data_IF_893619657384
#
_entry.id   IF_893619657384
#
_cell.length_a   1.000
_cell.length_b   1.000
_cell.length_c   1.000
_cell.angle_alpha   90.00
_cell.angle_beta   90.00
_cell.angle_gamma   90.00
#
_symmetry.space_group_name_H-M   'P 1'
#
loop_
_entity.id
_entity.type
_entity.pdbx_description
1 polymer ?
#
# COMPACT_ATOMS: atom_id res chain seq x y z
N UNK A 1 -14.53 5.86 5.24
CA UNK A 1 -14.24 6.36 7.25
C UNK A 1 -14.81 5.90 7.73
N UNK A 2 -15.93 4.93 8.04
CA UNK A 2 -16.51 4.32 8.82
C UNK A 2 -15.26 2.96 9.37
N UNK A 3 -15.24 2.38 8.04
CA UNK A 3 -14.34 1.45 8.38
C UNK A 3 -12.83 1.55 9.21
N UNK A 4 -12.34 2.43 8.67
CA UNK A 4 -11.45 2.91 9.04
C UNK A 4 -11.29 3.39 10.92
N UNK A 5 -12.12 3.55 11.39
CA UNK A 5 -12.34 4.64 12.61
C UNK A 5 -13.04 3.09 13.53
N UNK A 6 -13.84 2.35 12.84
CA UNK A 6 -14.19 0.72 13.54
C UNK A 6 -13.13 0.13 14.13
N UNK A 7 -11.68 -0.48 13.06
CA UNK A 7 -10.79 -0.25 13.19
C UNK A 7 -10.08 0.19 14.08
N UNK A 8 -9.86 1.16 14.33
CA UNK A 8 -9.08 2.35 15.25
C UNK A 8 -9.02 2.07 16.49
N UNK A 9 -10.73 2.07 16.78
CA UNK A 9 -11.99 1.39 18.05
C UNK A 9 -10.79 0.53 18.69
N UNK A 10 -11.04 -0.59 17.70
CA UNK A 10 -11.08 -2.00 17.87
C UNK A 10 -9.12 -2.10 18.63
N UNK A 11 -8.22 -1.55 17.87
CA UNK A 11 -6.88 -1.42 17.73
C UNK A 11 -6.60 -0.96 19.00
N UNK A 12 -7.07 0.12 19.16
CA UNK A 12 -7.16 1.25 20.76
C UNK A 12 -7.43 0.66 21.73
N UNK A 13 -8.36 -0.22 21.70
CA UNK A 13 -8.85 -1.06 23.22
C UNK A 13 -7.86 -1.93 23.75
N UNK A 14 -6.66 -2.70 22.54
CA UNK A 14 -6.07 -3.42 23.67
C UNK A 14 -4.28 -3.18 23.00
N UNK A 15 -4.04 -1.61 22.43
CA UNK A 15 -3.08 -1.73 22.37
C UNK A 15 -2.02 -1.14 23.84
N UNK A 16 -1.23 -1.74 24.04
CA UNK A 16 -0.28 -1.56 25.00
C UNK A 16 0.65 -0.23 25.34
N UNK A 17 0.36 0.27 23.99
CA UNK A 17 1.44 1.50 23.63
C UNK A 17 0.89 2.78 23.14
N UNK A 18 0.17 2.61 23.64
CA UNK A 18 -1.55 4.07 23.24
C UNK A 18 -1.80 3.83 21.82
N UNK A 19 -2.67 4.55 21.59
CA UNK A 19 -3.68 4.34 20.39
C UNK A 19 -2.50 5.02 19.09
N UNK A 20 -3.35 4.05 17.82
CA UNK A 20 -2.52 4.34 16.57
C UNK A 20 -2.94 5.49 15.95
N UNK A 21 -1.98 6.30 15.42
CA UNK A 21 -2.48 7.35 14.56
C UNK A 21 -2.99 7.14 13.09
N UNK A 22 -3.88 7.76 13.14
CA UNK A 22 -4.84 7.59 11.18
C UNK A 22 -4.25 7.47 10.69
N UNK A 23 -2.31 8.49 10.51
CA UNK A 23 -1.71 8.30 9.21
C UNK A 23 -1.28 6.74 9.10
N UNK A 24 -0.70 6.39 10.16
CA UNK A 24 -0.43 4.72 9.86
C UNK A 24 -1.82 4.13 10.15
N UNK A 25 -2.93 4.18 10.51
CA UNK A 25 -3.76 3.24 10.05
C UNK A 25 -4.25 3.55 8.28
N UNK A 26 -4.61 4.37 7.92
CA UNK A 26 -4.93 4.82 6.69
C UNK A 26 -3.76 4.14 5.40
N UNK A 27 -2.32 4.32 6.05
CA UNK A 27 -1.42 3.36 5.38
C UNK A 27 -1.50 1.97 5.21
N UNK A 28 -1.83 1.20 6.21
CA UNK A 28 -1.90 -0.13 6.42
C UNK A 28 -3.25 -0.67 5.96
N UNK A 29 -4.28 -0.19 6.19
CA UNK A 29 -5.24 -0.39 5.56
C UNK A 29 -5.57 -0.58 3.74
N UNK A 30 -4.82 0.80 3.08
CA UNK A 30 -4.20 0.30 1.62
C UNK A 30 -3.28 -0.32 1.61
N UNK A 31 -2.37 -0.89 2.27
CA UNK A 31 -1.01 -2.16 2.63
C UNK A 31 -2.36 -3.29 2.57
N UNK A 32 -2.76 -3.80 3.13
CA UNK A 32 -4.02 -5.03 3.39
C UNK A 32 -5.41 -4.86 2.09
N UNK A 33 -5.38 -3.38 1.48
CA UNK A 33 -6.21 -3.80 0.51
C UNK A 33 -5.43 -4.26 -0.67
N UNK A 34 -4.32 -3.79 -1.22
CA UNK A 34 -2.90 -3.90 -1.83
C UNK A 34 -2.66 -5.73 -1.82
N UNK A 35 -2.68 -6.33 -0.82
CA UNK A 35 -2.65 -7.50 -0.78
C UNK A 35 -3.85 -8.13 -1.15
N UNK A 36 -5.25 -7.75 -0.62
CA UNK A 36 -6.37 -8.58 -1.69
C UNK A 36 -6.40 -8.73 -2.39
N UNK A 37 -6.07 -7.66 -3.27
CA UNK A 37 -5.71 -7.64 -4.50
C UNK A 37 -5.43 -8.71 -5.57
N UNK A 38 -4.13 -9.03 -4.71
CA UNK A 38 -3.14 -9.79 -5.23
C UNK A 38 -3.64 -11.18 -5.03
N UNK A 39 -3.79 -11.76 -3.55
CA UNK A 39 -4.83 -12.74 -3.43
C UNK A 39 -6.03 -13.19 -4.20
N UNK A 40 -6.92 -11.92 -4.48
CA UNK A 40 -7.92 -12.03 -5.77
C UNK A 40 -7.26 -12.59 -6.73
N UNK A 41 -6.31 -12.32 -7.36
CA UNK A 41 -5.48 -12.19 -8.71
C UNK A 41 -5.14 -14.18 -8.76
N UNK A 42 -4.41 -14.18 -7.59
CA UNK A 42 -4.39 -16.13 -7.58
C UNK A 42 -5.45 -16.48 -7.80
N UNK A 43 -6.11 -16.52 -6.69
CA UNK A 43 -7.69 -17.12 -6.41
C UNK A 43 -8.16 -17.53 -7.96
N UNK A 44 -8.26 -15.91 -8.69
CA UNK A 44 -8.62 -15.71 -10.41
C UNK A 44 -7.35 -16.84 -11.08
N UNK A 45 -6.33 -17.22 -10.99
CA UNK A 45 -5.58 -17.47 -11.70
C UNK A 45 -5.25 -18.86 -11.21
N UNK A 46 -6.44 -19.42 -10.15
CA UNK A 46 -6.21 -20.82 -9.73
C UNK A 46 -7.71 -21.06 -10.16
N UNK A 47 -8.46 -20.29 -11.11
CA UNK A 47 -9.80 -21.01 -11.90
C UNK A 47 -10.85 -21.16 -10.62
N UNK A 48 -10.39 -20.05 -9.73
CA UNK A 48 -11.22 -19.56 -8.72
C UNK A 48 -11.45 -20.30 -7.00
N UNK A 49 -10.61 -21.52 -7.59
CA UNK A 49 -10.32 -22.62 -6.45
C UNK A 49 -9.26 -21.78 -5.18
N UNK A 50 -9.87 -21.19 -3.83
CA UNK A 50 -9.88 -20.30 -3.09
C UNK A 50 -8.65 -20.79 -2.35
N UNK A 51 -8.86 -22.33 -1.62
CA UNK A 51 -7.72 -22.77 -1.21
C UNK A 51 -6.25 -23.56 -1.77
N UNK A 52 -6.56 -23.08 -3.31
CA UNK A 52 -5.33 -23.35 -4.48
C UNK A 52 -4.51 -21.52 -4.46
N UNK A 53 -5.39 -20.76 -4.30
CA UNK A 53 -5.28 -19.47 -4.48
C UNK A 53 -4.62 -19.11 -3.39
N UNK A 54 -4.58 -19.55 -2.27
CA UNK A 54 -4.23 -18.90 -0.37
C UNK A 54 -2.89 -19.36 -0.81
N UNK A 55 -2.56 -21.10 -0.93
CA UNK A 55 -1.01 -21.50 -1.43
C UNK A 55 -0.65 -20.85 -2.44
N UNK A 56 -0.96 -20.38 -3.99
CA UNK A 56 -0.29 -19.47 -4.55
C UNK A 56 0.12 -18.20 -4.10
N UNK A 57 -0.61 -17.88 -3.49
CA UNK A 57 -0.29 -16.52 -3.32
C UNK A 57 0.78 -16.44 -1.74
N UNK A 58 0.78 -17.11 -0.93
CA UNK A 58 1.47 -17.17 0.14
C UNK A 58 2.87 -17.54 -0.20
N UNK A 59 2.50 -18.15 -1.74
CA UNK A 59 4.32 -18.89 -2.43
C UNK A 59 4.76 -17.63 -3.08
N UNK A 60 4.24 -16.95 -3.65
CA UNK A 60 4.63 -15.59 -4.65
C UNK A 60 3.71 -14.76 -4.45
N UNK A 61 2.75 -14.22 -3.25
CA UNK A 61 2.38 -12.82 -2.91
C UNK A 61 3.76 -11.65 -2.72
N UNK A 62 5.03 -11.50 -3.01
CA UNK A 62 5.78 -11.14 -2.95
C UNK A 62 5.56 -9.98 -1.09
N UNK A 63 5.17 -11.26 -0.27
CA UNK A 63 5.19 -10.87 1.32
C UNK A 63 7.03 -10.39 1.41
N UNK A 64 7.95 -11.01 1.26
CA UNK A 64 9.28 -10.07 1.73
C UNK A 64 9.48 -8.81 1.46
N UNK A 65 8.70 -8.37 0.30
CA UNK A 65 8.82 -6.70 -0.35
C UNK A 65 8.47 -5.75 0.77
N UNK A 66 7.56 -6.24 1.27
CA UNK A 66 6.41 -5.29 2.70
C UNK A 66 7.67 -5.09 4.03
N UNK A 67 8.85 -5.76 3.83
CA UNK A 67 9.57 -5.41 4.67
C UNK A 67 10.06 -3.93 5.37
N UNK A 68 10.44 -3.16 4.32
CA UNK A 68 10.50 -1.69 4.49
C UNK A 68 9.83 -0.73 5.00
N UNK A 69 8.40 -1.08 3.94
CA UNK A 69 7.38 -0.27 4.19
C UNK A 69 6.84 -1.21 6.12
N UNK A 70 6.64 -2.23 6.26
CA UNK A 70 6.46 -2.65 7.74
C UNK A 70 7.39 -1.87 9.09
N UNK A 71 8.37 -1.49 8.03
CA UNK A 71 9.72 -1.13 9.25
C UNK A 71 9.46 0.34 9.14
N UNK A 72 8.64 1.25 7.98
CA UNK A 72 8.35 2.67 8.29
C UNK A 72 6.93 2.40 8.98
N UNK A 73 6.93 1.95 10.67
CA UNK A 73 5.85 2.54 10.96
C UNK A 73 5.62 3.77 12.09
N UNK A 74 4.80 4.45 12.48
CA UNK A 74 5.02 5.66 13.70
C UNK A 74 5.16 6.68 13.12
N UNK A 75 3.98 6.88 11.92
CA UNK A 75 3.86 8.56 11.39
C UNK A 75 2.58 9.08 12.16
N UNK A 76 3.23 10.44 12.24
CA UNK A 76 2.65 11.53 13.00
C UNK A 76 1.29 11.57 12.32
N UNK A 77 0.24 12.27 12.91
CA UNK A 77 -0.91 12.87 12.85
C UNK A 77 -0.99 14.86 12.60
N UNK A 78 -1.62 14.61 11.52
CA UNK A 78 -2.02 16.48 11.31
C UNK A 78 -3.09 16.67 11.88
N UNK A 79 -3.09 18.00 12.74
CA UNK A 79 -4.56 18.59 13.67
C UNK A 79 -5.29 19.43 12.15
N UNK A 80 -4.38 19.78 11.42
CA UNK A 80 -4.96 20.86 9.78
C UNK A 80 -4.96 19.42 8.79
N UNK A 81 -6.03 20.07 7.99
CA UNK A 81 -6.57 19.41 6.33
C UNK A 81 -4.83 20.29 5.71
N UNK A 82 -4.61 19.21 4.80
CA UNK A 82 -3.33 20.09 3.87
C UNK A 82 -4.29 20.48 3.05
N UNK A 83 -3.23 21.45 2.16
CA UNK A 83 -3.91 22.90 1.72
C UNK A 83 -4.33 22.17 0.05
N UNK A 84 -5.42 23.00 -0.27
CA UNK A 84 -6.11 22.61 -1.43
C UNK A 84 -5.37 22.60 -2.60
N UNK A 85 -6.35 21.95 -3.70
CA UNK A 85 -5.49 22.32 -4.88
C UNK A 85 -4.27 21.29 -5.74
N UNK A 86 -4.05 20.56 -4.13
CA UNK A 86 -3.35 19.59 -4.54
C UNK A 86 -2.95 17.99 -5.31
N UNK A 87 -4.07 18.04 -5.47
CA UNK A 87 -4.53 16.60 -5.32
C UNK A 87 -5.81 16.69 -6.75
N UNK A 88 -5.41 16.17 -7.99
CA UNK A 88 -6.25 15.95 -9.11
C UNK A 88 -7.49 15.06 -8.77
N UNK A 89 -8.83 15.38 -9.35
CA UNK A 89 -10.08 14.35 -9.03
C UNK A 89 -9.61 13.64 -10.45
N UNK A 90 -8.74 12.13 -10.26
CA UNK A 90 -8.12 11.68 -10.54
C UNK A 90 -9.51 10.92 -11.88
N UNK A 91 -10.94 10.48 -11.35
CA UNK A 91 -11.77 10.18 -12.50
C UNK A 91 -11.77 11.31 -13.79
N UNK A 92 -11.82 12.31 -13.62
CA UNK A 92 -11.44 13.51 -14.63
C UNK A 92 -10.39 13.96 -15.28
N UNK A 93 -9.29 13.45 -14.50
CA UNK A 93 -8.01 13.70 -15.03
C UNK A 93 -7.36 14.11 -16.41
N UNK A 94 -6.71 14.50 -16.81
CA UNK A 94 -6.21 14.23 -17.81
C UNK A 94 -4.33 13.14 -17.71
N UNK A 95 -4.37 12.47 -18.99
CA UNK A 95 -3.07 11.80 -18.79
C UNK A 95 -1.74 12.79 -18.38
N UNK A 96 -1.89 13.81 -18.71
CA UNK A 96 -0.87 14.92 -18.30
C UNK A 96 -0.70 15.12 -16.88
N UNK A 97 -2.26 15.70 -16.67
CA UNK A 97 -2.82 16.35 -15.01
C UNK A 97 -2.33 15.11 -14.41
N UNK A 98 -2.31 14.07 -13.94
CA UNK A 98 -1.50 12.64 -13.46
C UNK A 98 -0.16 12.80 -13.67
N UNK A 99 0.83 12.62 -14.64
CA UNK A 99 2.16 12.62 -14.74
C UNK A 99 2.61 13.73 -13.87
N UNK A 100 2.16 14.88 -14.52
CA UNK A 100 2.54 16.28 -13.92
C UNK A 100 2.24 15.97 -12.16
N UNK A 101 1.29 15.77 -11.72
CA UNK A 101 1.00 15.46 -10.01
C UNK A 101 1.88 14.37 -9.53
N UNK A 102 2.63 13.66 -10.16
CA UNK A 102 3.50 12.43 -9.47
C UNK A 102 5.00 13.12 -9.98
N UNK A 103 5.58 13.75 -10.87
CA UNK A 103 6.51 14.49 -11.06
C UNK A 103 6.62 15.39 -9.61
N UNK A 104 5.37 15.79 -9.71
CA UNK A 104 5.86 16.96 -8.49
C UNK A 104 5.79 16.51 -6.89
N UNK A 105 5.62 15.10 -7.09
CA UNK A 105 5.86 14.08 -5.67
C UNK A 105 7.39 13.59 -5.38
N UNK A 106 7.98 14.09 -6.98
CA UNK A 106 9.20 13.49 -7.58
C UNK A 106 9.38 11.55 -7.43
N UNK A 107 8.23 11.52 -8.47
CA UNK A 107 8.03 10.19 -9.17
C UNK A 107 7.69 10.11 -10.78
N UNK A 108 7.44 9.42 -11.36
CA UNK A 108 7.54 9.66 -12.99
C UNK A 108 6.26 8.71 -13.34
N UNK A 109 6.33 8.20 -15.12
CA UNK A 109 5.84 7.67 -15.86
C UNK A 109 5.17 6.14 -15.27
N UNK A 110 6.64 5.47 -14.80
CA UNK A 110 6.71 4.04 -14.02
C UNK A 110 5.85 4.40 -13.34
N UNK A 111 5.92 5.18 -12.13
CA UNK A 111 4.71 5.02 -10.67
C UNK A 111 3.49 4.98 -11.32
N UNK A 112 3.26 6.07 -11.80
CA UNK A 112 1.68 6.21 -12.13
C UNK A 112 1.23 5.11 -13.01
N UNK A 113 2.07 4.13 -13.11
CA UNK A 113 1.35 3.16 -14.37
C UNK A 113 1.27 1.81 -13.06
N UNK A 114 2.06 2.02 -12.61
CA UNK A 114 1.92 0.43 -11.61
C UNK A 114 1.42 1.00 -10.35
N UNK A 115 1.11 2.27 -10.11
CA UNK A 115 -0.12 2.52 -9.29
C UNK A 115 -1.94 2.53 -9.46
N UNK A 116 -1.93 2.02 -11.02
CA UNK A 116 -3.12 2.14 -11.66
C UNK A 116 -4.32 1.99 -10.91
N UNK A 117 -4.01 0.79 -9.90
CA UNK A 117 -5.53 0.06 -9.13
C UNK A 117 -5.59 1.34 -8.22
N UNK A 118 -4.67 2.59 -7.96
CA UNK A 118 -5.25 3.40 -6.81
C UNK A 118 -5.65 4.97 -7.14
N UNK A 119 -6.28 4.75 -8.93
CA UNK A 119 -6.71 5.83 -9.63
C UNK A 119 -8.17 5.87 -9.55
N UNK A 120 -8.54 4.70 -9.81
CA UNK A 120 -10.21 4.50 -10.05
C UNK A 120 -10.41 2.81 -9.65
N UNK A 121 -12.06 2.56 -9.15
CA UNK A 121 -12.32 1.47 -9.37
C UNK A 121 -12.14 0.27 -10.39
N UNK A 122 -12.01 0.68 -11.62
CA UNK A 122 -11.74 -0.31 -12.35
C UNK A 122 -9.90 0.05 -13.12
N UNK A 123 -9.45 -1.42 -12.57
CA UNK A 123 -8.16 -1.09 -13.06
C UNK A 123 -8.00 -0.99 -14.81
N UNK A 124 -8.62 -1.65 -15.48
CA UNK A 124 -8.30 -2.19 -17.21
C UNK A 124 -8.45 -0.71 -17.80
N UNK A 125 -10.20 0.18 -17.54
CA UNK A 125 -10.41 1.25 -17.86
C UNK A 125 -9.38 2.65 -17.60
N UNK A 126 -9.05 2.31 -16.16
CA UNK A 126 -7.93 3.30 -15.84
C UNK A 126 -6.35 3.46 -16.75
N UNK A 127 -6.07 1.89 -16.74
CA UNK A 127 -5.12 1.15 -17.63
C UNK A 127 -4.94 1.72 -19.16
N UNK A 128 -6.07 1.51 -20.21
CA UNK A 128 -6.61 1.94 -21.35
C UNK A 128 -6.64 3.61 -21.25
N UNK A 129 -6.79 4.44 -20.56
CA UNK A 129 -6.58 5.69 -20.43
C UNK A 129 -5.15 6.01 -20.27
N UNK A 130 -4.41 5.79 -19.51
CA UNK A 130 -3.22 5.77 -19.23
C UNK A 130 -2.08 5.41 -20.46
N UNK A 131 -2.72 4.47 -21.31
CA UNK A 131 -1.94 3.68 -22.12
C UNK A 131 -2.29 4.71 -23.56
N UNK A 132 -2.91 5.81 -23.27
CA UNK A 132 -2.73 6.63 -24.13
C UNK A 132 -1.94 7.66 -24.77
N UNK A 133 -1.15 7.92 -23.95
CA UNK A 133 0.17 8.65 -23.22
C UNK A 133 1.87 7.64 -23.60
N UNK A 134 1.99 8.13 -24.55
CA UNK A 134 3.65 7.60 -25.21
C UNK A 134 4.41 7.43 -23.71
N UNK A 135 4.70 8.19 -22.77
CA UNK A 135 5.68 8.21 -22.01
C UNK A 135 5.14 6.94 -21.25
N UNK A 136 3.75 7.00 -20.69
CA UNK A 136 3.07 5.95 -19.78
C UNK A 136 2.59 4.45 -20.46
N UNK A 137 2.39 4.49 -21.91
CA UNK A 137 2.33 3.04 -22.37
C UNK A 137 3.26 1.95 -21.94
N UNK A 138 4.48 2.14 -22.45
CA UNK A 138 5.39 0.86 -22.00
C UNK A 138 5.75 0.70 -20.72
N UNK A 139 5.22 1.43 -19.79
CA UNK A 139 4.96 0.96 -17.87
C UNK A 139 3.79 0.36 -18.21
N UNK A 140 2.85 0.55 -18.85
CA UNK A 140 1.52 0.08 -18.65
C UNK A 140 1.37 -1.65 -19.12
N UNK A 141 1.94 -1.28 -20.37
CA UNK A 141 1.98 -3.01 -21.26
C UNK A 141 2.76 -4.22 -20.38
N UNK A 142 4.45 -3.62 -19.86
CA UNK A 142 5.54 -4.11 -18.32
C UNK A 142 4.35 -4.49 -17.64
N UNK A 143 3.62 -4.00 -16.92
CA UNK A 143 2.61 -4.33 -16.09
C UNK A 143 1.81 -5.36 -16.25
N UNK A 144 0.88 -5.36 -17.27
CA UNK A 144 -0.19 -6.06 -17.83
C UNK A 144 0.90 -7.26 -18.22
N UNK A 145 1.52 -7.75 -18.96
CA UNK A 145 2.78 -8.37 -19.01
C UNK A 145 2.85 -9.54 -17.96
N UNK A 146 3.19 -8.61 -17.16
CA UNK A 146 3.47 -9.15 -15.77
C UNK A 146 2.32 -9.59 -14.90
N UNK A 147 1.16 -9.03 -14.69
CA UNK A 147 0.13 -9.93 -14.36
C UNK A 147 -0.67 -11.34 -15.21
N UNK A 148 -0.37 -10.82 -16.21
CA UNK A 148 -0.38 -12.44 -17.08
C UNK A 148 0.18 -13.39 -16.49
N UNK A 149 1.63 -13.16 -16.40
CA UNK A 149 2.42 -14.52 -15.61
C UNK A 149 1.42 -15.04 -14.24
N UNK A 150 1.71 -16.21 -13.84
CA UNK A 150 1.47 -16.99 -13.16
C UNK A 150 1.43 -15.98 -11.60
N UNK A 151 2.77 -15.46 -11.21
CA UNK A 151 3.34 -14.73 -9.78
C UNK A 151 3.15 -13.52 -10.02
N UNK A 152 3.52 -12.37 -11.07
CA UNK A 152 3.07 -10.98 -10.94
C UNK A 152 3.98 -10.53 -10.61
N UNK A 153 4.61 -11.05 -10.57
CA UNK A 153 6.28 -10.33 -9.30
C UNK A 153 6.84 -9.05 -9.59
N UNK A 154 7.11 -8.69 -11.25
CA UNK A 154 7.38 -7.71 -11.53
C UNK A 154 5.99 -6.07 -11.01
N UNK A 155 5.00 -6.79 -11.27
CA UNK A 155 4.01 -5.70 -10.81
C UNK A 155 4.06 -5.43 -9.23
N UNK A 156 3.95 -6.79 -8.83
CA UNK A 156 3.42 -6.62 -7.39
C UNK A 156 4.87 -5.96 -6.95
N UNK A 157 6.50 -6.16 -6.77
CA UNK A 157 7.57 -5.57 -6.35
C UNK A 157 7.59 -4.07 -6.71
N UNK A 158 7.44 -3.66 -7.80
CA UNK A 158 7.19 -2.01 -8.16
C UNK A 158 6.44 -1.58 -7.73
N UNK A 159 4.78 -2.18 -7.39
CA UNK A 159 3.67 -1.47 -6.65
C UNK A 159 3.89 -1.14 -5.52
N UNK A 160 4.83 -2.19 -4.45
CA UNK A 160 5.33 -1.99 -3.57
C UNK A 160 5.97 -1.17 -3.11
N UNK A 161 7.12 -1.09 -3.83
CA UNK A 161 8.76 -0.17 -3.67
C UNK A 161 8.09 1.21 -3.73
N UNK A 162 6.80 1.47 -5.00
CA UNK A 162 6.66 2.94 -4.90
C UNK A 162 5.13 3.24 -4.00
N UNK A 163 4.59 2.25 -3.40
CA UNK A 163 3.88 2.56 -2.20
C UNK A 163 4.34 2.97 -0.74
N UNK A 164 5.39 2.14 -0.79
CA UNK A 164 6.54 2.32 0.53
C UNK A 164 7.09 3.44 0.52
N UNK A 165 7.50 4.27 -0.50
CA UNK A 165 7.85 5.49 -0.47
C UNK A 165 6.81 6.42 -0.58
N UNK A 166 5.66 6.24 -1.20
CA UNK A 166 4.67 7.48 -1.07
C UNK A 166 4.30 7.23 0.02
N UNK A 167 4.15 6.39 0.85
CA UNK A 167 3.79 6.34 2.22
C UNK A 167 4.46 7.07 3.52
N UNK A 168 5.23 7.59 2.69
CA UNK A 168 6.51 8.55 3.55
C UNK A 168 6.43 9.68 3.30
N UNK A 169 6.61 10.29 2.12
CA UNK A 169 6.48 11.14 1.92
C UNK A 169 6.51 12.52 2.78
N UNK A 170 6.88 13.52 3.40
CA UNK A 170 6.91 14.87 4.33
C UNK A 170 6.36 13.89 5.42
N UNK A 171 7.12 12.63 6.13
CA UNK A 171 6.88 11.75 7.12
C UNK A 171 8.38 11.57 7.61
N UNK A 172 8.32 12.09 9.13
CA UNK A 172 9.51 11.52 9.68
C UNK A 172 9.03 10.51 10.65
N UNK A 173 9.59 9.04 10.43
CA UNK A 173 9.07 8.14 11.37
C UNK A 173 9.54 7.76 12.96
N UNK A 174 8.94 7.31 13.76
CA UNK A 174 8.90 7.68 15.09
C UNK A 174 9.35 5.63 15.36
N UNK A 175 10.35 5.37 15.12
CA UNK A 175 10.43 3.54 15.23
C UNK A 175 10.51 3.25 16.89
N UNK A 176 10.08 4.41 17.48
CA UNK A 176 10.01 3.73 18.98
C UNK A 176 8.49 3.99 19.30
N UNK A 177 7.74 4.20 18.25
CA UNK A 177 6.51 4.72 18.24
C UNK A 177 5.52 3.20 18.50
N UNK A 178 4.50 3.46 19.93
CA UNK A 178 3.87 2.35 20.13
C UNK A 178 4.49 1.39 20.99
N UNK A 179 6.09 1.51 21.66
CA UNK A 179 6.48 0.37 22.36
C UNK A 179 5.74 0.78 23.80
N UNK A 180 6.08 -0.14 24.71
CA UNK A 180 5.61 0.37 26.09
C UNK A 180 6.84 -0.70 26.90
N UNK A 181 7.04 -0.17 28.61
CA UNK A 181 7.73 -0.64 29.06
C UNK A 181 7.70 -2.46 29.30
N UNK A 182 9.06 -3.49 29.31
CA UNK A 182 8.65 -4.42 28.99
C UNK A 182 8.78 -4.72 30.81
N UNK A 183 7.76 -6.09 31.13
CA UNK A 183 7.62 -6.49 32.35
C UNK A 183 9.30 -7.08 33.03
N UNK A 184 8.62 -5.98 33.95
CA UNK A 184 10.21 -6.35 35.35
C UNK A 184 10.16 -8.10 35.05
N UNK A 185 11.24 -8.54 34.97
CA UNK A 185 11.62 -9.99 35.17
C UNK A 185 12.34 -9.76 37.10
N UNK A 186 11.40 -10.45 37.41
CA UNK A 186 11.71 -10.25 39.37
C UNK A 186 12.93 -11.67 39.15
N UNK A 187 14.03 -11.94 38.67
CA UNK A 187 15.43 -12.71 39.20
C UNK A 187 15.61 -13.22 40.32
N UNK A 188 14.60 -12.98 41.29
CA UNK A 188 14.92 -13.66 42.57
C UNK A 188 13.80 -14.90 42.12
N UNK A 189 12.42 -14.85 41.55
CA UNK A 189 11.85 -15.94 41.34
C UNK A 189 11.84 -16.94 40.20
N UNK A 190 13.72 -16.89 39.45
CA UNK A 190 13.81 -17.07 38.42
C UNK A 190 14.41 -18.71 39.67
N UNK A 191 13.69 -19.77 39.54
CA UNK A 191 14.82 -21.27 39.59
C UNK A 191 15.43 -21.46 39.03
N UNK A 192 16.83 -21.12 39.09
CA UNK A 192 17.89 -22.02 38.65
C UNK A 192 17.52 -23.28 38.34
#
# INVERSE_FOLDING_TARGET
MNLLEEAKKEIDSYSKGGPISYADLIHFAAQSAAKATFLAAAIRKCGGNEEKGKTLYNAYGSNGQWGLFDRQFGRADTQDPDPEGRVPIWEKASVQEMKDKFVAVGFGPRQLAVLSAFLGPDQTATETLLATDPDVAPWVQKYQRSRETVSQTDYEVDLITTFTKLSTLGQQINYEAYTYPPPKIDITKLKL
#
